data_IF_579379825470
#
_entry.id   IF_579379825470
#
_cell.length_a   1.000
_cell.length_b   1.000
_cell.length_c   1.000
_cell.angle_alpha   90.00
_cell.angle_beta   90.00
_cell.angle_gamma   90.00
#
_symmetry.space_group_name_H-M   'P 1'
#
loop_
_entity.id
_entity.type
_entity.pdbx_description
1 polymer ?
#
# COMPACT_ATOMS: atom_id res chain seq x y z
N UNK A 1 16.57 14.42 -99.96
CA UNK A 1 17.23 14.18 -98.78
C UNK A 1 16.12 14.76 -97.12
N UNK A 2 14.72 14.44 -96.97
CA UNK A 2 14.12 15.27 -96.16
C UNK A 2 14.31 14.75 -94.73
N UNK A 3 14.99 15.33 -93.57
CA UNK A 3 15.29 15.18 -92.41
C UNK A 3 13.94 15.57 -91.64
N UNK A 4 12.58 14.26 -91.40
CA UNK A 4 12.28 14.73 -90.24
C UNK A 4 12.41 15.14 -88.79
N UNK A 5 12.67 16.06 -88.32
CA UNK A 5 12.64 16.53 -86.69
C UNK A 5 11.46 15.58 -85.76
N UNK A 6 11.26 14.58 -85.12
CA UNK A 6 10.65 14.25 -84.45
C UNK A 6 10.82 15.43 -82.83
N UNK A 7 10.09 16.05 -82.28
CA UNK A 7 9.18 16.58 -81.25
C UNK A 7 9.40 15.89 -80.48
N UNK A 8 10.06 15.94 -78.64
CA UNK A 8 9.96 14.97 -77.97
C UNK A 8 8.35 15.24 -76.90
N UNK A 9 7.67 14.48 -76.50
CA UNK A 9 6.90 14.62 -75.71
C UNK A 9 6.71 15.15 -74.93
N UNK A 10 5.45 15.71 -74.70
CA UNK A 10 4.93 16.97 -73.25
C UNK A 10 4.47 15.95 -72.41
N UNK A 11 4.40 14.93 -72.10
CA UNK A 11 3.75 13.73 -71.06
C UNK A 11 4.60 13.84 -70.06
N UNK A 12 6.10 14.68 -69.44
CA UNK A 12 7.22 14.40 -67.98
C UNK A 12 6.54 15.17 -67.22
N UNK A 13 5.63 16.56 -67.73
CA UNK A 13 5.81 17.50 -66.64
C UNK A 13 4.16 17.73 -66.14
N UNK A 14 3.47 16.54 -66.67
CA UNK A 14 2.05 16.25 -66.07
C UNK A 14 2.28 15.30 -64.89
N UNK A 15 3.33 14.31 -64.84
CA UNK A 15 3.41 13.71 -63.62
C UNK A 15 3.90 14.23 -62.59
N UNK A 16 5.16 15.07 -63.03
CA UNK A 16 5.49 16.25 -61.60
C UNK A 16 4.54 16.86 -61.13
N UNK A 17 3.67 17.56 -61.79
CA UNK A 17 2.59 18.54 -61.22
C UNK A 17 1.66 17.89 -60.17
N UNK A 18 1.35 16.06 -60.71
CA UNK A 18 0.36 15.55 -59.77
C UNK A 18 1.06 14.96 -58.63
N UNK A 19 2.72 14.58 -58.55
CA UNK A 19 3.23 14.63 -57.23
C UNK A 19 3.60 15.86 -56.34
N UNK A 20 3.49 16.83 -56.81
CA UNK A 20 3.90 17.89 -55.88
C UNK A 20 2.72 18.36 -55.47
N UNK A 21 1.29 18.49 -56.55
CA UNK A 21 0.07 18.30 -55.49
C UNK A 21 -0.13 17.19 -54.38
N UNK A 22 -0.16 16.16 -54.83
CA UNK A 22 0.03 15.22 -53.47
C UNK A 22 0.42 15.44 -52.27
N UNK A 23 1.35 15.82 -52.25
CA UNK A 23 2.38 16.12 -51.21
C UNK A 23 2.08 17.59 -50.46
N UNK A 24 1.35 18.99 -51.07
CA UNK A 24 0.39 19.78 -50.75
C UNK A 24 -0.29 19.20 -49.84
N UNK A 25 -1.17 18.51 -50.34
CA UNK A 25 -2.47 18.09 -50.05
C UNK A 25 -2.31 17.17 -48.53
N UNK A 26 -1.23 16.67 -48.85
CA UNK A 26 -0.58 15.32 -47.32
C UNK A 26 -0.31 16.29 -46.11
N UNK A 27 0.68 17.70 -46.76
CA UNK A 27 0.98 19.02 -45.71
C UNK A 27 -0.12 19.49 -44.85
N UNK A 28 -1.17 19.78 -45.98
CA UNK A 28 -2.53 20.42 -45.23
C UNK A 28 -3.30 19.76 -44.22
N UNK A 29 -3.53 17.96 -44.62
CA UNK A 29 -4.22 16.99 -43.74
C UNK A 29 -3.20 17.13 -42.79
N UNK A 30 -1.89 17.24 -42.01
CA UNK A 30 -1.25 17.20 -41.30
C UNK A 30 -1.54 18.59 -40.57
N UNK A 31 -1.28 19.17 -40.77
CA UNK A 31 -1.57 20.60 -40.30
C UNK A 31 -3.25 20.94 -40.05
N UNK A 32 -4.30 20.37 -40.35
CA UNK A 32 -5.34 20.46 -39.46
C UNK A 32 -5.59 19.26 -38.64
N UNK A 33 -4.83 18.43 -38.32
CA UNK A 33 -5.01 17.86 -37.33
C UNK A 33 -4.43 18.73 -35.86
N UNK A 34 -5.88 19.51 -35.70
CA UNK A 34 -6.23 20.26 -34.42
C UNK A 34 -5.90 19.66 -33.68
N UNK A 35 -4.47 20.27 -32.76
CA UNK A 35 -3.51 19.86 -31.55
C UNK A 35 -4.08 20.05 -30.49
N UNK A 36 -5.42 20.74 -30.60
CA UNK A 36 -6.41 21.09 -29.04
C UNK A 36 -7.22 19.36 -28.87
N UNK A 37 -7.24 18.09 -29.69
CA UNK A 37 -8.04 16.84 -29.38
C UNK A 37 -6.92 16.40 -28.54
N UNK A 38 -5.48 16.07 -29.08
CA UNK A 38 -4.30 15.45 -28.09
C UNK A 38 -3.97 15.94 -26.33
N UNK A 39 -4.46 17.44 -26.68
CA UNK A 39 -4.29 17.88 -25.32
C UNK A 39 -5.49 18.10 -24.81
N UNK A 40 -6.68 17.90 -25.23
CA UNK A 40 -7.81 18.21 -24.73
C UNK A 40 -7.98 16.49 -23.86
N UNK A 41 -7.45 15.01 -24.62
CA UNK A 41 -7.73 13.93 -24.37
C UNK A 41 -6.57 13.68 -23.10
N UNK A 42 -5.33 14.29 -23.05
CA UNK A 42 -4.34 14.13 -22.03
C UNK A 42 -4.47 15.26 -20.65
N UNK A 43 -5.20 16.07 -21.23
CA UNK A 43 -5.77 16.69 -19.79
C UNK A 43 -7.35 15.86 -18.98
N UNK A 44 -7.93 15.53 -19.45
CA UNK A 44 -9.28 14.21 -19.67
C UNK A 44 -8.30 13.35 -18.76
N UNK A 45 -7.70 12.66 -19.27
CA UNK A 45 -7.00 11.58 -18.45
C UNK A 45 -6.54 11.91 -17.13
N UNK A 46 -5.38 13.30 -17.07
CA UNK A 46 -5.22 12.93 -16.13
C UNK A 46 -5.72 13.28 -14.85
N UNK A 47 -6.60 14.11 -15.09
CA UNK A 47 -7.84 14.83 -14.81
C UNK A 47 -8.82 13.61 -13.98
N UNK A 48 -9.02 12.08 -14.76
CA UNK A 48 -9.47 11.27 -14.58
C UNK A 48 -8.61 10.13 -13.12
N UNK A 49 -7.22 10.20 -13.69
CA UNK A 49 -6.33 9.68 -13.13
C UNK A 49 -6.26 10.42 -11.73
N UNK A 50 -6.17 11.55 -11.37
CA UNK A 50 -6.51 12.45 -10.29
C UNK A 50 -7.50 11.78 -9.42
N UNK A 51 -8.71 11.61 -10.00
CA UNK A 51 -10.37 11.40 -9.24
C UNK A 51 -10.05 10.39 -8.81
N UNK A 52 -9.41 9.36 -9.60
CA UNK A 52 -9.77 7.81 -9.33
C UNK A 52 -8.58 7.49 -8.15
N UNK A 53 -7.34 8.83 -8.43
CA UNK A 53 -6.13 8.30 -7.03
C UNK A 53 -7.19 9.35 -5.53
N UNK A 54 -8.39 10.09 -5.67
CA UNK A 54 -8.60 10.20 -4.48
C UNK A 54 -9.72 9.65 -3.84
N UNK A 55 -10.46 8.99 -5.39
CA UNK A 55 -11.30 8.15 -4.55
C UNK A 55 -10.67 6.69 -3.61
N UNK A 56 -9.50 6.43 -4.43
CA UNK A 56 -8.53 5.50 -3.86
C UNK A 56 -8.52 5.48 -2.87
N UNK A 57 -7.66 6.51 -2.75
CA UNK A 57 -6.75 7.21 -1.13
C UNK A 57 -8.33 7.30 0.23
N UNK A 58 -9.60 7.79 -0.66
CA UNK A 58 -10.51 7.96 0.39
C UNK A 58 -11.01 6.85 1.24
N UNK A 59 -11.46 5.70 0.41
CA UNK A 59 -11.70 4.52 0.52
C UNK A 59 -10.34 3.57 1.28
N UNK A 60 -9.28 3.82 1.06
CA UNK A 60 -8.13 3.34 1.68
C UNK A 60 -8.06 3.73 2.92
N UNK A 61 -8.26 4.96 3.06
CA UNK A 61 -8.81 5.79 4.97
C UNK A 61 -9.63 5.00 5.78
N UNK A 62 -10.66 4.71 5.03
CA UNK A 62 -12.47 4.23 5.44
C UNK A 62 -11.95 2.57 6.11
N UNK A 63 -10.90 1.86 5.25
CA UNK A 63 -10.89 0.51 5.67
C UNK A 63 -9.39 0.78 6.80
N UNK A 64 -8.38 1.31 6.92
CA UNK A 64 -7.46 1.55 7.66
C UNK A 64 -7.64 2.24 9.11
N UNK A 65 -9.13 3.27 9.12
CA UNK A 65 -9.66 3.19 10.13
C UNK A 65 -10.62 1.74 10.50
N UNK A 66 -11.51 1.06 9.53
CA UNK A 66 -12.35 0.01 10.36
C UNK A 66 -11.22 -1.34 10.73
N UNK A 67 -10.51 -1.48 9.93
CA UNK A 67 -9.31 -2.26 10.21
C UNK A 67 -8.31 -2.12 11.84
N UNK A 68 -8.23 -0.77 12.09
CA UNK A 68 -7.29 -0.35 13.05
C UNK A 68 -8.12 -0.56 13.97
N UNK A 69 -9.57 -0.10 14.08
CA UNK A 69 -10.33 -0.15 15.23
C UNK A 69 -10.75 -1.48 15.41
N UNK A 70 -11.37 -2.83 14.12
CA UNK A 70 -10.78 -3.88 14.92
C UNK A 70 -10.16 -4.74 15.25
N UNK A 71 -8.83 -4.33 15.15
CA UNK A 71 -7.87 -5.23 15.26
C UNK A 71 -6.96 -4.55 16.33
N UNK A 72 -7.10 -3.57 17.17
CA UNK A 72 -6.61 -2.68 18.07
C UNK A 72 -7.68 -2.69 19.09
N UNK A 73 -8.33 -3.94 19.75
CA UNK A 73 -9.58 -3.65 20.57
C UNK A 73 -9.14 -3.36 21.77
N UNK A 74 -7.69 -4.45 22.19
CA UNK A 74 -7.77 -4.04 23.92
C UNK A 74 -7.30 -2.72 24.82
N UNK A 75 -8.29 -3.13 25.57
CA UNK A 75 -8.34 -1.56 26.64
C UNK A 75 -6.44 -1.71 26.80
N UNK A 76 -6.38 -0.25 27.06
CA UNK A 76 -4.85 -0.03 27.48
C UNK A 76 -3.88 0.05 26.33
N UNK A 77 -4.11 -0.48 25.21
CA UNK A 77 -3.19 -0.81 24.36
C UNK A 77 -2.28 0.13 24.15
N UNK A 78 -1.06 -0.41 23.86
CA UNK A 78 0.48 0.49 23.69
C UNK A 78 0.42 -0.19 22.21
N UNK A 79 0.72 1.46 21.31
CA UNK A 79 0.92 1.18 19.96
C UNK A 79 2.09 1.51 19.55
N UNK A 80 3.10 0.79 18.58
CA UNK A 80 4.17 1.21 17.85
C UNK A 80 3.93 1.42 16.66
N UNK A 81 3.95 2.74 15.91
CA UNK A 81 3.45 3.12 14.66
C UNK A 81 4.79 3.73 13.62
N UNK A 82 4.98 3.16 12.47
CA UNK A 82 6.64 3.09 11.68
C UNK A 82 5.52 4.36 11.08
N UNK A 83 5.97 5.37 10.85
CA UNK A 83 6.36 6.83 10.61
C UNK A 83 6.74 6.32 9.21
N UNK A 84 5.79 6.99 8.10
CA UNK A 84 6.92 7.48 7.11
C UNK A 84 6.90 8.19 6.63
N UNK A 85 6.58 9.49 7.18
CA UNK A 85 6.24 11.40 6.99
C UNK A 85 4.82 11.07 6.94
N UNK A 86 3.40 10.35 7.19
CA UNK A 86 2.21 10.82 7.58
C UNK A 86 1.69 11.23 8.53
N UNK A 87 2.43 11.28 9.54
CA UNK A 87 2.55 11.85 10.58
C UNK A 87 1.35 11.87 11.12
N UNK A 88 0.60 11.45 12.18
CA UNK A 88 -0.73 10.90 13.03
C UNK A 88 -1.95 11.28 12.35
N UNK A 89 -1.78 10.60 11.26
CA UNK A 89 -3.27 10.51 10.27
C UNK A 89 -3.88 9.51 11.21
N UNK A 90 -3.55 8.36 11.17
CA UNK A 90 -4.09 7.07 12.12
C UNK A 90 -4.29 7.41 13.12
N UNK A 91 -4.19 8.50 14.04
CA UNK A 91 -4.25 8.86 15.30
C UNK A 91 -6.06 9.11 15.49
N UNK A 92 -6.94 9.43 14.23
CA UNK A 92 -8.33 9.60 14.70
C UNK A 92 -8.54 8.41 14.23
N UNK A 93 -7.87 7.06 14.33
CA UNK A 93 -8.68 5.86 14.13
C UNK A 93 -8.19 4.68 14.80
N UNK A 94 -7.78 5.29 15.59
CA UNK A 94 -7.11 4.62 17.01
C UNK A 94 -8.46 4.45 17.76
N UNK A 95 -8.80 3.33 18.53
CA UNK A 95 -10.08 3.31 19.95
C UNK A 95 -9.42 4.32 21.04
N UNK A 96 -10.37 5.01 21.36
CA UNK A 96 -10.06 6.09 22.51
C UNK A 96 -9.37 5.54 24.25
N UNK A 97 -9.39 4.08 24.13
CA UNK A 97 -8.66 3.22 24.97
C UNK A 97 -7.57 3.06 24.37
N UNK A 98 -6.79 3.27 24.01
CA UNK A 98 -5.40 3.12 23.53
C UNK A 98 -4.70 4.44 24.94
N UNK A 99 -3.86 3.52 25.21
CA UNK A 99 -3.07 4.29 26.04
C UNK A 99 -1.92 5.32 25.67
N UNK A 100 -1.18 5.01 24.44
CA UNK A 100 -0.52 5.64 24.01
C UNK A 100 -0.19 5.15 22.43
N UNK A 101 0.28 5.77 21.60
CA UNK A 101 1.05 5.49 20.24
C UNK A 101 2.09 5.91 20.32
N UNK A 102 3.05 5.19 20.21
CA UNK A 102 4.73 5.42 19.86
C UNK A 102 5.22 5.68 18.34
N UNK A 103 5.32 6.80 18.15
CA UNK A 103 5.81 7.01 16.75
C UNK A 103 7.05 7.06 16.24
N UNK A 104 8.20 6.08 15.41
CA UNK A 104 9.29 5.93 15.34
C UNK A 104 9.39 5.96 13.82
N UNK A 105 10.68 6.53 13.66
CA UNK A 105 10.81 6.77 11.82
C UNK A 105 11.82 8.54 11.75
N UNK A 106 12.23 8.33 10.54
CA UNK A 106 13.67 9.26 10.00
C UNK A 106 12.87 10.59 9.89
N UNK A 107 11.47 10.49 9.75
CA UNK A 107 11.11 11.89 9.11
C UNK A 107 9.34 12.40 10.09
N UNK A 108 9.75 11.87 11.58
CA UNK A 108 8.87 12.48 12.36
C UNK A 108 8.22 13.69 12.37
N UNK A 109 6.97 14.86 12.47
CA UNK A 109 7.16 15.93 12.80
C UNK A 109 6.20 16.07 13.93
N UNK A 110 7.13 16.04 15.15
CA UNK A 110 7.22 16.07 16.30
C UNK A 110 5.31 17.13 16.71
N UNK A 111 5.79 18.70 16.24
CA UNK A 111 4.96 19.64 16.50
C UNK A 111 3.31 19.47 15.64
N UNK A 112 3.92 18.97 14.71
CA UNK A 112 2.11 18.18 14.15
C UNK A 112 1.35 17.01 15.21
N UNK A 113 2.27 16.05 15.55
CA UNK A 113 1.73 15.37 16.32
C UNK A 113 1.34 15.34 17.52
N UNK A 114 2.22 16.54 17.89
CA UNK A 114 1.44 16.69 19.27
C UNK A 114 0.20 17.73 18.95
N UNK A 115 0.06 18.29 18.47
CA UNK A 115 -1.42 19.12 17.57
C UNK A 115 -2.32 17.76 17.26
N UNK A 116 -1.81 16.47 16.68
CA UNK A 116 -2.95 15.49 16.09
C UNK A 116 -3.70 14.97 17.40
N UNK A 117 -2.72 14.91 18.74
CA UNK A 117 -2.37 13.99 19.58
C UNK A 117 -3.85 14.40 20.62
N UNK A 118 -3.69 15.90 20.71
CA UNK A 118 -4.79 16.82 21.35
C UNK A 118 -6.35 16.59 20.92
N UNK A 119 -6.23 16.35 19.76
CA UNK A 119 -7.32 16.64 18.48
C UNK A 119 -7.92 14.71 19.17
N UNK A 120 -7.38 14.03 18.93
CA UNK A 120 -7.23 12.96 19.04
C UNK A 120 -7.71 12.44 20.56
N UNK A 121 -7.67 12.80 20.92
CA UNK A 121 -7.19 12.55 22.81
C UNK A 121 -6.63 11.41 23.28
N UNK A 122 -5.23 11.17 22.54
CA UNK A 122 -4.39 9.87 22.43
C UNK A 122 -2.99 10.50 22.64
N UNK A 123 -2.56 10.17 23.55
CA UNK A 123 -1.21 10.10 24.21
C UNK A 123 -0.39 9.61 23.13
N UNK A 124 0.90 10.40 22.39
CA UNK A 124 2.04 10.31 22.08
C UNK A 124 3.27 10.13 22.37
N UNK A 125 4.08 9.09 22.38
CA UNK A 125 5.60 9.21 22.42
C UNK A 125 6.20 9.26 20.97
N UNK A 126 7.37 10.37 20.92
CA UNK A 126 7.97 10.45 19.93
C UNK A 126 9.32 10.35 19.69
N UNK A 127 9.96 9.34 19.16
CA UNK A 127 11.50 9.13 18.67
C UNK A 127 11.85 9.54 17.34
N UNK A 128 12.27 10.39 16.91
CA UNK A 128 13.44 10.26 15.50
C UNK A 128 13.79 9.85 15.76
N UNK A 129 14.44 8.54 14.36
CA UNK A 129 15.30 7.19 14.53
C UNK A 129 14.88 6.81 13.54
N UNK A 130 16.88 6.69 12.87
CA UNK A 130 16.56 5.25 11.18
C UNK A 130 15.83 4.28 12.30
N UNK A 131 15.36 3.26 10.90
CA UNK A 131 14.63 2.16 11.31
C UNK A 131 14.72 1.05 12.16
N UNK A 132 16.16 1.05 11.52
CA UNK A 132 17.20 0.10 11.83
C UNK A 132 17.55 0.07 13.32
N UNK A 133 17.60 1.26 14.09
CA UNK A 133 17.91 1.34 15.42
C UNK A 133 16.68 2.04 15.83
N UNK A 134 15.37 2.44 15.55
CA UNK A 134 14.57 2.56 16.35
C UNK A 134 14.08 2.10 17.16
N UNK A 135 13.72 0.56 17.66
CA UNK A 135 14.03 -0.35 18.31
C UNK A 135 15.11 -0.72 19.35
N UNK A 136 16.17 -0.42 19.04
CA UNK A 136 16.75 -1.53 19.99
C UNK A 136 16.74 -0.94 21.09
N UNK A 137 16.42 0.37 21.97
CA UNK A 137 16.09 0.72 22.99
C UNK A 137 14.54 0.22 23.53
N UNK A 138 13.95 -0.22 22.93
CA UNK A 138 12.77 -0.60 23.61
C UNK A 138 11.76 -2.21 24.56
N UNK A 139 11.89 -1.83 25.23
CA UNK A 139 11.55 -3.20 26.40
C UNK A 139 11.24 -4.46 25.07
N UNK A 140 11.60 -5.47 25.25
CA UNK A 140 10.78 -6.69 24.84
C UNK A 140 9.36 -6.86 25.91
N UNK A 141 8.34 -7.37 24.41
CA UNK A 141 7.26 -7.45 24.87
C UNK A 141 6.25 -6.16 25.47
N UNK A 142 6.69 -5.30 25.39
CA UNK A 142 5.96 -4.09 25.61
C UNK A 142 4.95 -3.32 24.96
N UNK A 143 4.80 -3.46 23.56
CA UNK A 143 3.92 -3.18 22.70
C UNK A 143 2.60 -4.31 22.06
N UNK A 144 1.38 -3.80 22.24
CA UNK A 144 0.34 -4.75 22.00
C UNK A 144 -0.01 -4.95 20.28
N UNK A 145 0.00 -3.88 19.87
CA UNK A 145 0.43 -3.54 18.39
C UNK A 145 1.81 -2.78 17.69
N UNK A 146 2.21 -3.65 16.40
CA UNK A 146 2.72 -2.32 15.49
C UNK A 146 2.29 -2.27 13.88
N UNK A 147 2.24 -0.98 13.72
CA UNK A 147 1.22 -0.71 12.71
C UNK A 147 2.79 -0.06 11.85
N UNK A 148 2.52 -0.60 10.72
CA UNK A 148 3.12 0.23 9.55
C UNK A 148 1.90 0.51 8.15
N UNK A 149 2.08 1.55 7.82
CA UNK A 149 1.59 2.43 6.76
C UNK A 149 2.57 2.96 5.90
N UNK A 150 2.66 2.01 4.84
CA UNK A 150 3.66 3.03 3.74
C UNK A 150 5.17 2.47 3.93
N UNK A 151 5.06 2.61 5.58
CA UNK A 151 6.47 2.20 6.08
C UNK A 151 7.09 0.92 5.99
N UNK A 152 6.91 -0.10 5.39
CA UNK A 152 7.69 -1.34 4.95
C UNK A 152 7.72 -0.90 3.55
N UNK A 153 7.30 -0.69 2.66
CA UNK A 153 7.38 -0.35 1.72
C UNK A 153 8.46 0.91 1.33
N UNK A 154 8.73 1.27 1.79
CA UNK A 154 9.75 2.77 1.85
C UNK A 154 11.15 1.76 2.60
N UNK A 155 11.14 1.15 3.36
CA UNK A 155 11.90 0.62 4.08
C UNK A 155 12.75 -0.25 2.89
N UNK A 156 11.85 -0.97 2.18
CA UNK A 156 12.45 -1.95 1.26
C UNK A 156 13.27 -1.43 0.10
N UNK A 157 12.43 -0.39 -0.41
CA UNK A 157 12.94 0.86 -1.13
C UNK A 157 13.81 1.15 -1.32
N UNK A 158 14.44 2.08 0.24
CA UNK A 158 15.68 2.65 0.50
C UNK A 158 16.70 2.20 1.20
N UNK A 159 16.31 1.15 1.73
CA UNK A 159 17.68 0.03 2.36
C UNK A 159 17.59 -1.27 1.99
N UNK A 160 16.26 -1.77 1.58
CA UNK A 160 16.76 -3.38 1.05
C UNK A 160 15.99 -4.56 1.96
N UNK A 161 15.67 -5.23 0.95
CA UNK A 161 15.11 -6.69 2.07
C UNK A 161 16.10 -7.24 3.31
N UNK A 162 17.18 -6.60 3.66
CA UNK A 162 17.93 -7.66 4.72
C UNK A 162 17.35 -6.56 5.99
N UNK A 163 17.23 -5.34 5.98
CA UNK A 163 17.23 -4.45 6.88
C UNK A 163 15.34 -3.83 6.98
N UNK A 164 14.28 -4.34 6.11
CA UNK A 164 13.62 -4.88 6.51
C UNK A 164 13.31 -6.24 7.04
N UNK A 165 13.94 -7.19 6.91
CA UNK A 165 14.03 -8.21 8.19
C UNK A 165 14.40 -7.82 9.34
N UNK A 166 14.83 -7.33 9.89
CA UNK A 166 15.64 -6.84 11.02
C UNK A 166 14.52 -5.87 11.18
N UNK A 167 13.91 -5.05 10.97
CA UNK A 167 12.43 -4.56 11.44
C UNK A 167 12.00 -5.39 11.92
N UNK A 168 11.26 -6.16 10.95
CA UNK A 168 10.29 -7.14 11.30
C UNK A 168 10.87 -8.05 12.49
N UNK A 169 11.98 -8.35 12.98
CA UNK A 169 12.62 -9.09 13.67
C UNK A 169 12.61 -8.48 15.17
N UNK A 170 13.01 -7.56 15.18
CA UNK A 170 12.86 -6.39 16.36
C UNK A 170 11.27 -6.16 16.55
N UNK A 171 10.59 -5.83 15.41
CA UNK A 171 9.11 -5.51 15.73
C UNK A 171 8.59 -7.07 16.42
N UNK A 172 8.58 -8.10 15.98
CA UNK A 172 8.57 -9.20 16.73
C UNK A 172 8.94 -9.72 18.07
N UNK A 173 10.23 -9.04 18.45
CA UNK A 173 10.83 -8.90 19.98
C UNK A 173 9.69 -8.03 20.52
N UNK A 174 9.30 -6.78 20.34
CA UNK A 174 9.12 -5.69 21.23
C UNK A 174 7.15 -5.92 21.11
N UNK A 175 6.90 -6.62 20.51
CA UNK A 175 5.33 -7.01 20.37
C UNK A 175 5.57 -8.44 21.56
N UNK A 176 4.26 -8.61 22.33
CA UNK A 176 3.59 -9.47 23.16
C UNK A 176 3.34 -10.76 22.97
N UNK A 177 4.00 -11.51 23.84
CA UNK A 177 3.61 -13.21 23.81
C UNK A 177 2.46 -13.86 23.78
N UNK A 178 1.21 -13.05 24.11
CA UNK A 178 -0.37 -12.95 24.54
C UNK A 178 -1.05 -13.56 23.46
N UNK A 179 -0.46 -14.24 22.12
CA UNK A 179 -1.66 -14.55 20.98
C UNK A 179 -2.11 -13.38 20.35
N UNK A 180 -2.61 -12.51 21.03
CA UNK A 180 -3.62 -11.26 20.62
C UNK A 180 -2.79 -10.18 20.24
N UNK A 181 -1.28 -9.97 20.30
CA UNK A 181 -0.39 -8.77 19.67
C UNK A 181 0.01 -8.89 17.94
N UNK A 182 -0.43 -7.96 17.76
CA UNK A 182 -0.17 -8.30 16.21
C UNK A 182 0.63 -7.16 15.17
N UNK A 183 1.07 -7.32 14.48
CA UNK A 183 2.33 -6.54 13.67
C UNK A 183 0.93 -6.13 12.61
N UNK A 184 0.57 -5.15 12.07
CA UNK A 184 -0.78 -4.48 11.34
C UNK A 184 -0.23 -3.74 10.05
N UNK A 185 -0.23 -4.00 9.03
CA UNK A 185 0.14 -3.30 7.95
C UNK A 185 -0.86 -2.99 6.98
N UNK A 186 -0.27 -1.41 6.26
CA UNK A 186 -1.57 -1.33 5.13
C UNK A 186 -0.28 -0.37 4.23
N UNK A 187 -0.17 -1.45 3.46
CA UNK A 187 1.37 -1.20 2.26
C UNK A 187 0.67 -1.20 0.60
N UNK A 188 1.23 -0.67 0.08
CA UNK A 188 1.43 -0.54 -1.75
C UNK A 188 1.70 -1.88 -1.52
N UNK A 189 1.32 -2.92 -2.34
CA UNK A 189 1.47 -4.07 -3.09
C UNK A 189 2.65 -4.01 -3.61
N UNK A 190 3.10 -5.28 -3.57
CA UNK A 190 4.42 -5.39 -4.54
C UNK A 190 5.12 -7.00 -4.06
N UNK A 191 5.41 -7.49 -5.37
CA UNK A 191 5.89 -9.14 -5.14
C UNK A 191 7.12 -8.59 -4.01
N UNK A 192 7.54 -8.50 -3.98
CA UNK A 192 8.95 -7.89 -3.20
C UNK A 192 8.54 -7.99 -1.58
N UNK A 193 7.69 -7.09 -1.38
CA UNK A 193 7.56 -7.08 -0.11
C UNK A 193 6.49 -8.34 0.58
N UNK A 194 5.65 -8.93 -0.50
CA UNK A 194 4.89 -10.41 -0.18
C UNK A 194 6.27 -11.00 0.35
N UNK A 195 6.86 -11.34 -0.88
CA UNK A 195 8.16 -12.36 -0.57
C UNK A 195 9.07 -12.44 0.97
N UNK A 196 9.22 -11.14 1.34
CA UNK A 196 9.95 -10.78 2.18
C UNK A 196 8.85 -11.08 3.81
N UNK A 197 7.66 -10.16 4.00
CA UNK A 197 7.07 -10.84 4.48
C UNK A 197 6.82 -12.13 5.20
N UNK A 198 6.18 -13.26 3.98
CA UNK A 198 6.77 -14.29 3.73
C UNK A 198 7.46 -14.71 4.58
N UNK A 199 8.65 -14.65 4.19
CA UNK A 199 10.02 -15.82 4.48
C UNK A 199 10.21 -15.49 5.69
N UNK A 200 10.03 -13.98 6.18
CA UNK A 200 10.65 -13.46 7.34
C UNK A 200 9.73 -13.54 8.64
N UNK A 201 8.76 -13.34 8.09
CA UNK A 201 7.11 -13.85 8.71
C UNK A 201 6.82 -14.94 9.37
N UNK A 202 7.30 -15.73 8.52
CA UNK A 202 6.74 -17.30 9.13
C UNK A 202 7.98 -18.21 10.09
N UNK A 203 8.98 -17.46 10.69
CA UNK A 203 9.69 -17.75 11.20
C UNK A 203 8.95 -16.76 13.03
N UNK A 204 8.65 -16.00 12.84
CA UNK A 204 8.33 -15.16 13.88
C UNK A 204 7.01 -15.06 14.16
N UNK A 205 6.14 -15.35 13.04
CA UNK A 205 4.43 -14.75 13.37
C UNK A 205 3.58 -16.19 13.04
N UNK A 206 2.76 -16.11 13.10
CA UNK A 206 1.40 -17.20 12.48
C UNK A 206 1.09 -16.46 11.13
N UNK A 207 0.60 -17.39 9.92
CA UNK A 207 0.50 -17.45 9.24
C UNK A 207 -0.59 -15.60 8.83
N UNK A 208 -0.43 -14.99 7.92
CA UNK A 208 -0.37 -14.03 7.40
C UNK A 208 -1.54 -13.71 7.19
N UNK A 209 -2.62 -12.91 7.89
CA UNK A 209 -4.11 -12.74 7.79
C UNK A 209 -4.39 -11.70 6.20
N UNK A 210 -4.48 -11.69 5.03
CA UNK A 210 -4.64 -10.91 4.18
C UNK A 210 -6.40 -10.60 3.77
N UNK A 211 -6.43 -9.32 3.81
CA UNK A 211 -7.46 -8.54 2.99
C UNK A 211 -7.78 -8.74 1.33
N UNK A 212 -8.09 -9.69 0.70
CA UNK A 212 -7.73 -10.15 -0.79
C UNK A 212 -8.23 -9.10 -1.43
N UNK A 213 -9.85 -8.60 -0.91
CA UNK A 213 -10.24 -7.45 -2.05
C UNK A 213 -9.59 -6.31 -2.47
N UNK A 214 -8.09 -5.94 -1.46
CA UNK A 214 -7.17 -4.40 -2.01
C UNK A 214 -6.43 -5.28 -2.74
N UNK A 215 -5.93 -6.55 -2.89
CA UNK A 215 -4.88 -7.02 -3.54
C UNK A 215 -5.41 -6.58 -4.82
N UNK A 216 -6.90 -6.59 -5.38
CA UNK A 216 -7.29 -6.60 -7.01
C UNK A 216 -7.46 -5.51 -7.21
N UNK A 217 -7.70 -4.21 -6.89
CA UNK A 217 -7.99 -2.85 -7.36
C UNK A 217 -6.49 -2.66 -8.45
N UNK A 218 -6.93 -2.70 -9.43
CA UNK A 218 -6.35 -2.59 -10.97
C UNK A 218 -5.42 -1.36 -11.17
N UNK A 219 -5.84 -0.22 -10.63
CA UNK A 219 -4.85 1.10 -10.51
C UNK A 219 -3.71 0.67 -8.98
N UNK A 220 -4.15 0.76 -8.40
CA UNK A 220 -3.53 1.29 -6.91
C UNK A 220 -3.52 -0.44 -5.75
N UNK A 221 -2.85 -1.24 -6.21
CA UNK A 221 -3.21 -2.71 -4.77
C UNK A 221 -2.69 -1.74 -4.14
N UNK A 222 -3.42 -2.34 -2.81
CA UNK A 222 -2.64 -2.45 -1.45
C UNK A 222 -2.78 -3.76 -0.91
N UNK A 223 -1.89 -4.03 0.01
CA UNK A 223 -1.86 -5.00 0.79
C UNK A 223 -2.11 -4.82 2.31
N UNK A 224 -3.43 -5.22 2.83
CA UNK A 224 -3.67 -4.94 4.43
C UNK A 224 -3.62 -6.38 4.46
N UNK A 225 -3.44 -6.70 5.89
CA UNK A 225 -3.27 -7.35 6.36
C UNK A 225 -2.56 -7.31 8.13
N UNK A 226 -2.66 -8.76 8.84
CA UNK A 226 -1.90 -8.58 9.96
C UNK A 226 -1.22 -9.92 10.36
N UNK A 227 -0.63 -9.73 11.08
CA UNK A 227 0.93 -11.04 11.66
C UNK A 227 0.61 -11.07 12.84
N UNK A 228 -0.17 -12.26 13.81
CA UNK A 228 0.26 -12.19 15.46
C UNK A 228 1.49 -13.15 15.84
N UNK A 229 1.84 -12.30 16.68
CA UNK A 229 3.14 -12.92 17.13
C UNK A 229 3.18 -14.39 17.99
N UNK A 230 4.01 -15.49 17.16
CA UNK A 230 4.12 -16.68 17.75
C UNK A 230 3.95 -16.71 19.22
N UNK A 231 3.13 -17.71 19.86
CA UNK A 231 3.19 -17.79 21.66
C UNK A 231 4.85 -18.60 21.74
N UNK A 232 5.18 -17.61 22.77
CA UNK A 232 6.73 -18.50 23.47
C UNK A 232 6.00 -20.17 24.02
N UNK A 233 6.35 -20.77 23.10
CA UNK A 233 6.18 -22.81 23.59
C UNK A 233 5.17 -23.14 22.77
N UNK A 234 4.38 -22.86 21.83
CA UNK A 234 3.97 -23.53 20.78
C UNK A 234 5.12 -24.33 20.03
N UNK A 235 5.92 -25.53 20.17
CA UNK A 235 6.59 -25.79 19.33
C UNK A 235 5.26 -26.80 18.80
N UNK A 236 5.16 -26.75 17.53
CA UNK A 236 4.01 -27.54 16.87
C UNK A 236 4.62 -29.03 16.77
N UNK A 237 3.89 -29.51 17.70
CA UNK A 237 3.50 -31.17 17.42
C UNK A 237 3.02 -31.20 16.36
N UNK A 238 3.61 -30.96 15.27
CA UNK A 238 2.76 -31.60 13.57
C UNK A 238 2.78 -32.54 13.83
N UNK A 239 2.01 -33.72 14.49
CA UNK A 239 1.39 -34.80 14.26
C UNK A 239 0.63 -34.77 12.89
N UNK A 240 1.34 -35.43 12.68
CA UNK A 240 0.70 -35.10 10.55
C UNK A 240 -0.45 -36.33 10.63
N UNK A 241 -1.97 -36.28 11.47
CA UNK A 241 -2.94 -36.62 11.48
C UNK A 241 -4.03 -35.89 10.97
N UNK A 242 -4.36 -35.57 9.64
CA UNK A 242 -5.39 -34.76 8.43
C UNK A 242 -6.60 -34.68 9.42
N UNK A 243 -7.09 -33.73 10.23
CA UNK A 243 -8.18 -33.35 11.03
C UNK A 243 -8.01 -31.94 11.03
N UNK A 244 -8.72 -31.31 10.08
CA UNK A 244 -9.12 -29.95 10.16
C UNK A 244 -10.05 -29.53 11.26
N UNK A 245 -9.55 -28.44 11.59
CA UNK A 245 -10.04 -27.99 12.88
C UNK A 245 -11.05 -27.10 12.40
N UNK A 246 -12.40 -27.27 12.46
CA UNK A 246 -13.80 -26.95 12.13
C UNK A 246 -13.76 -25.71 12.54
N UNK A 247 -13.68 -24.71 12.22
CA UNK A 247 -13.73 -23.47 12.95
C UNK A 247 -14.96 -22.94 13.58
N UNK A 248 -15.06 -22.81 14.46
CA UNK A 248 -15.73 -22.20 15.49
C UNK A 248 -16.79 -21.20 15.40
N UNK A 249 -16.66 -20.63 14.36
CA UNK A 249 -17.82 -19.20 13.54
C UNK A 249 -18.89 -20.21 13.27
N UNK A 250 -19.41 -21.72 13.34
CA UNK A 250 -20.20 -22.22 13.22
C UNK A 250 -21.21 -22.28 14.31
N UNK A 251 -20.43 -22.07 15.83
CA UNK A 251 -21.53 -22.27 17.15
C UNK A 251 -21.62 -21.54 17.05
N UNK A 252 -21.61 -19.89 17.28
CA UNK A 252 -22.80 -18.88 17.09
C UNK A 252 -24.06 -18.83 16.32
N UNK A 253 -24.07 -19.66 15.26
CA UNK A 253 -25.36 -19.41 14.59
C UNK A 253 -26.70 -19.82 14.88
N UNK A 254 -26.15 -21.02 15.26
CA UNK A 254 -27.39 -21.87 16.41
C UNK A 254 -27.95 -21.75 17.81
N UNK A 255 -28.03 -20.66 18.10
CA UNK A 255 -28.27 -20.31 19.29
C UNK A 255 -29.63 -18.78 18.96
N UNK A 256 -29.73 -18.80 17.94
CA UNK A 256 -31.03 -17.75 17.53
C UNK A 256 -31.98 -18.73 17.17
N UNK A 257 -33.13 -19.33 18.26
CA UNK A 257 -34.10 -19.80 17.47
C UNK A 257 -35.37 -18.52 18.50
N UNK A 258 -36.17 -18.13 17.51
CA UNK A 258 -36.77 -16.78 18.01
C UNK A 258 -38.31 -17.70 18.87
N UNK A 259 -38.49 -17.81 20.18
CA UNK A 259 -39.72 -17.94 21.13
C UNK A 259 -41.13 -17.63 20.47
N UNK A 260 -41.78 -18.46 20.21
CA UNK A 260 -43.06 -18.32 19.58
C UNK A 260 -43.77 -17.72 20.85
#
# INVERSE_FOLDING_TARGET
MVLRRTTPSSNNNKRRRNKTNALLEGEEALSSLDVTYPIALLLGLSLGFGIARIIVYTRLQYIAAKFLTLRIFQPDARVLEYDCGNSGRNLYYYPKNVKFVTYKGPEVKGDLLGQISVQAEIPVQIETAEYEKSLSGMREESMDAVVSTGAFTRVLKEKGKEVLGDVLKESSRVLKSDGQAAMIFIEPKSDELMDVLEKNGRALFNPMEVDEKWETLPLFPYLIGTMTKKERGSSSNINSDGEKPKSELQSIRSRRKPKK
#
